data_IF_243611541546
#
_entry.id   IF_243611541546
#
_cell.length_a   1.000
_cell.length_b   1.000
_cell.length_c   1.000
_cell.angle_alpha   90.00
_cell.angle_beta   90.00
_cell.angle_gamma   90.00
#
_symmetry.space_group_name_H-M   'P 1'
#
loop_
_entity.id
_entity.type
_entity.pdbx_description
1 polymer ?
#
# COMPACT_ATOMS: atom_id res chain seq x y z
N UNK A 1 -0.11 -14.93 -3.29
CA UNK A 1 -1.15 -13.96 -4.48
C UNK A 1 -2.33 -13.16 -3.27
N UNK A 2 -1.42 -11.99 -3.00
CA UNK A 2 -1.88 -11.62 -1.68
C UNK A 2 -2.74 -9.78 -2.58
N UNK A 3 -2.30 -9.51 -3.48
CA UNK A 3 -2.58 -8.44 -4.73
C UNK A 3 -4.52 -8.57 -4.63
N UNK A 4 -4.43 -9.98 -5.69
CA UNK A 4 -5.21 -10.30 -6.07
C UNK A 4 -6.61 -10.40 -5.03
N UNK A 5 -6.00 -10.93 -3.80
CA UNK A 5 -7.15 -11.18 -2.98
C UNK A 5 -7.35 -9.58 -2.39
N UNK A 6 -7.06 -8.78 -2.16
CA UNK A 6 -7.46 -7.40 -2.10
C UNK A 6 -8.14 -6.77 -2.60
N UNK A 7 -7.85 -6.99 -4.05
CA UNK A 7 -8.59 -6.59 -5.38
C UNK A 7 -9.84 -7.08 -5.07
N UNK A 8 -9.86 -8.19 -5.11
CA UNK A 8 -11.38 -8.69 -4.72
C UNK A 8 -12.24 -8.85 -3.56
N UNK A 9 -11.31 -8.53 -2.00
CA UNK A 9 -11.76 -8.40 -0.93
C UNK A 9 -11.28 -7.36 -0.60
N UNK A 10 -11.61 -5.92 -0.27
CA UNK A 10 -10.74 -5.41 0.09
C UNK A 10 -10.70 -5.02 1.47
N UNK A 11 -11.44 -5.81 2.32
CA UNK A 11 -11.78 -5.99 3.78
C UNK A 11 -10.49 -7.00 4.54
N UNK A 12 -8.93 -6.10 5.11
CA UNK A 12 -7.98 -6.87 5.45
C UNK A 12 -8.11 -6.52 6.72
N UNK A 13 -7.29 -7.85 7.03
CA UNK A 13 -7.06 -7.55 8.61
C UNK A 13 -5.47 -7.15 9.04
N UNK A 14 -4.72 -6.28 9.80
CA UNK A 14 -3.39 -5.94 9.82
C UNK A 14 -2.94 -5.55 11.26
N UNK A 15 -1.93 -6.58 11.30
CA UNK A 15 -1.42 -6.94 12.87
C UNK A 15 -0.04 -5.85 13.09
N UNK A 16 -0.25 -4.68 13.71
CA UNK A 16 0.72 -3.71 13.82
C UNK A 16 1.43 -4.10 15.60
N UNK A 17 2.44 -5.05 15.55
CA UNK A 17 3.04 -5.67 16.86
C UNK A 17 1.69 -6.28 17.75
N UNK A 18 1.14 -5.69 18.48
CA UNK A 18 0.09 -6.40 19.16
C UNK A 18 -1.33 -5.73 19.24
N UNK A 19 -1.08 -4.60 18.35
CA UNK A 19 -2.84 -4.41 17.42
C UNK A 19 -2.99 -5.12 16.64
N UNK A 20 -4.07 -5.53 16.28
CA UNK A 20 -4.95 -5.98 15.34
C UNK A 20 -6.06 -5.69 15.14
N UNK A 21 -6.16 -4.81 13.81
CA UNK A 21 -7.35 -4.18 13.30
C UNK A 21 -7.75 -4.50 11.81
N UNK A 22 -8.84 -4.40 11.51
CA UNK A 22 -9.58 -4.40 10.26
C UNK A 22 -9.44 -3.17 9.89
N UNK A 23 -9.38 -3.28 8.77
CA UNK A 23 -8.83 -2.05 7.68
C UNK A 23 -9.68 -2.38 6.54
N UNK A 24 -9.69 -0.76 5.51
CA UNK A 24 -10.00 -1.43 4.14
C UNK A 24 -8.62 -0.86 3.09
N UNK A 25 -8.35 -1.98 2.65
CA UNK A 25 -6.77 -1.99 1.63
C UNK A 25 -7.51 -1.39 0.21
N UNK A 26 -7.11 -0.58 -0.49
CA UNK A 26 -7.32 -0.14 -1.26
C UNK A 26 -5.99 0.47 -2.30
N UNK A 27 -6.58 0.22 -3.44
CA UNK A 27 -5.31 0.52 -4.58
C UNK A 27 -5.40 2.19 -4.72
N UNK A 28 -3.92 2.19 -4.58
CA UNK A 28 -4.00 4.03 -4.44
C UNK A 28 -4.07 4.54 -6.33
N UNK A 29 -4.67 5.82 -6.48
CA UNK A 29 -4.70 6.03 -7.57
C UNK A 29 -3.49 6.69 -7.91
N UNK A 30 -3.19 7.18 -9.07
CA UNK A 30 -1.35 7.49 -10.02
C UNK A 30 -0.77 9.35 -8.80
N UNK A 31 -2.45 9.92 -8.84
CA UNK A 31 -1.90 11.32 -7.86
C UNK A 31 -1.52 10.84 -6.38
N UNK A 32 -2.55 9.84 -5.58
CA UNK A 32 -2.21 9.40 -4.24
C UNK A 32 -0.63 8.97 -3.98
N UNK A 33 -0.61 8.23 -5.23
CA UNK A 33 1.44 7.32 -5.50
C UNK A 33 2.25 8.39 -5.45
N UNK A 34 2.11 9.28 -6.04
CA UNK A 34 3.18 10.50 -6.22
C UNK A 34 2.83 11.05 -5.11
N UNK A 35 1.96 11.32 -4.79
CA UNK A 35 1.88 12.20 -2.81
C UNK A 35 2.87 11.21 -2.11
N UNK A 36 1.97 10.05 -2.08
CA UNK A 36 2.92 8.77 -0.56
C UNK A 36 4.02 8.44 -1.27
N UNK A 37 4.21 8.52 -2.64
CA UNK A 37 6.20 7.67 -2.95
C UNK A 37 7.08 8.24 -2.30
N UNK A 38 7.26 10.37 -2.16
CA UNK A 38 8.52 10.79 -1.49
C UNK A 38 8.24 10.45 0.10
N UNK A 39 7.24 9.87 0.59
CA UNK A 39 6.89 9.49 2.01
C UNK A 39 7.65 8.12 2.08
N UNK A 40 7.17 7.30 1.35
CA UNK A 40 7.75 5.81 1.04
C UNK A 40 9.00 5.92 0.74
N UNK A 41 9.87 6.86 0.10
CA UNK A 41 11.44 6.09 0.11
C UNK A 41 12.02 7.18 0.99
N UNK A 42 11.44 8.27 1.27
CA UNK A 42 12.30 8.72 2.51
C UNK A 42 12.16 7.79 3.54
N UNK A 43 11.15 6.99 3.92
CA UNK A 43 11.22 5.74 5.20
C UNK A 43 12.28 4.47 4.44
N UNK A 44 11.91 4.44 3.10
CA UNK A 44 13.26 3.05 2.74
C UNK A 44 13.12 3.28 1.34
N UNK A 45 14.32 4.35 1.41
CA UNK A 45 15.17 4.67 -0.23
C UNK A 45 15.46 3.62 -1.43
N UNK A 46 15.44 2.23 -0.74
CA UNK A 46 15.19 1.16 -2.21
C UNK A 46 14.35 0.94 -2.61
N UNK A 47 12.67 1.50 -2.30
CA UNK A 47 11.65 1.82 -3.22
C UNK A 47 11.92 2.32 -4.33
N UNK A 48 12.80 3.31 -4.69
CA UNK A 48 13.23 3.78 -5.59
C UNK A 48 13.69 3.29 -6.72
N UNK A 49 14.66 2.59 -6.25
CA UNK A 49 15.58 1.14 -7.14
C UNK A 49 14.82 0.07 -7.17
N UNK A 50 13.74 -0.16 -6.68
CA UNK A 50 12.54 -1.19 -7.45
C UNK A 50 11.94 -0.91 -8.37
N UNK A 51 11.14 0.65 -8.51
CA UNK A 51 10.77 1.24 -9.56
C UNK A 51 12.08 1.51 -10.65
N UNK A 52 13.26 1.77 -10.26
CA UNK A 52 14.07 1.63 -11.42
C UNK A 52 14.05 0.76 -12.10
N UNK A 53 13.95 -1.02 -11.94
CA UNK A 53 14.25 -1.91 -11.84
C UNK A 53 13.27 -2.63 -12.88
N UNK A 54 11.86 -1.83 -13.03
CA UNK A 54 10.80 -2.06 -13.56
C UNK A 54 10.11 -0.97 -14.35
N UNK A 55 10.02 -1.27 -15.17
CA UNK A 55 8.57 -0.58 -16.22
C UNK A 55 7.42 0.02 -15.32
N UNK A 56 7.15 -1.10 -14.69
CA UNK A 56 5.69 -1.35 -14.22
C UNK A 56 6.16 -0.43 -13.01
N UNK A 57 4.69 0.00 -13.06
CA UNK A 57 4.06 1.03 -11.83
C UNK A 57 3.76 0.24 -10.22
N UNK A 58 4.42 0.07 -9.49
CA UNK A 58 4.37 -0.35 -8.32
C UNK A 58 3.19 0.32 -7.54
N UNK A 59 2.33 -0.91 -7.28
CA UNK A 59 0.97 -0.50 -7.10
C UNK A 59 0.86 -0.10 -5.71
N UNK A 60 0.87 0.70 -4.58
CA UNK A 60 0.72 1.57 -3.15
C UNK A 60 -1.02 0.94 -3.09
N UNK A 61 -0.63 0.35 -1.99
CA UNK A 61 -1.84 0.09 -1.37
C UNK A 61 -2.43 0.77 0.07
N UNK A 62 -3.24 1.62 -0.03
CA UNK A 62 -3.43 2.60 1.66
C UNK A 62 -4.27 1.82 1.87
N UNK A 63 -4.13 1.35 3.16
CA UNK A 63 -4.57 1.32 4.37
C UNK A 63 -5.89 2.00 5.13
N UNK A 64 -6.67 2.19 4.70
CA UNK A 64 -7.53 3.27 5.83
C UNK A 64 -8.47 2.20 7.35
N UNK A 65 -8.33 2.83 7.87
CA UNK A 65 -9.42 2.06 8.90
C UNK A 65 -10.28 2.04 8.24
N UNK A 66 -11.45 1.12 8.68
CA UNK A 66 -13.19 1.17 8.88
C UNK A 66 -13.57 2.05 9.74
N UNK A 67 -13.79 3.80 9.68
CA UNK A 67 -14.53 4.33 10.72
C UNK A 67 -15.80 3.48 10.77
N UNK A 68 -16.31 3.22 11.51
CA UNK A 68 -17.73 3.22 12.49
C UNK A 68 -18.37 4.47 12.69
#
# INVERSE_FOLDING_TARGET
MWYLNIKADPVVTVQIKSRIRSMKARVSTEDERARLWPMLTAMYPDFDNYQAWTDRIIPVIVCEPLKK
#
